data_IF_845142614715
#
_entry.id   IF_845142614715
#
_cell.length_a   1.000
_cell.length_b   1.000
_cell.length_c   1.000
_cell.angle_alpha   90.00
_cell.angle_beta   90.00
_cell.angle_gamma   90.00
#
_symmetry.space_group_name_H-M   'P 1'
#
loop_
_entity.id
_entity.type
_entity.pdbx_description
1 polymer ?
#
# COMPACT_ATOMS: atom_id res chain seq x y z
N UNK A 1 -11.54 -43.35 -33.98
CA UNK A 1 -9.45 -43.51 -33.30
C UNK A 1 -9.19 -42.26 -33.51
N UNK A 2 -8.84 -41.57 -32.23
CA UNK A 2 -8.06 -40.38 -32.50
C UNK A 2 -6.94 -40.31 -32.02
N UNK A 3 -6.18 -40.05 -32.88
CA UNK A 3 -4.29 -40.23 -32.84
C UNK A 3 -3.59 -39.05 -32.18
N UNK A 4 -3.35 -39.76 -30.50
CA UNK A 4 -2.95 -38.35 -29.94
C UNK A 4 -1.74 -38.24 -30.41
N UNK A 5 -1.57 -36.68 -30.89
CA UNK A 5 0.17 -36.23 -31.03
C UNK A 5 0.61 -36.21 -30.00
N UNK A 6 1.64 -36.72 -29.43
CA UNK A 6 2.61 -36.49 -28.21
C UNK A 6 3.42 -35.62 -28.57
N UNK A 7 3.50 -34.37 -27.84
CA UNK A 7 4.03 -33.17 -28.05
C UNK A 7 5.32 -34.11 -27.22
N UNK A 8 6.68 -34.05 -27.90
CA UNK A 8 8.00 -34.46 -27.51
C UNK A 8 8.31 -33.02 -26.93
N UNK A 9 8.24 -33.03 -25.34
CA UNK A 9 9.15 -32.08 -24.72
C UNK A 9 10.47 -32.21 -25.07
N UNK A 10 10.74 -30.57 -25.38
CA UNK A 10 12.10 -30.19 -25.80
C UNK A 10 13.24 -30.87 -24.70
N UNK A 11 13.87 -31.78 -24.50
CA UNK A 11 14.75 -31.73 -23.15
C UNK A 11 16.12 -30.73 -23.19
N UNK A 12 16.54 -29.91 -22.09
CA UNK A 12 17.38 -29.40 -22.26
C UNK A 12 18.85 -29.96 -22.97
N UNK A 13 19.56 -29.49 -23.70
CA UNK A 13 20.98 -29.91 -24.51
C UNK A 13 22.00 -29.86 -23.49
N UNK A 14 23.02 -30.50 -23.18
CA UNK A 14 24.20 -30.63 -22.34
C UNK A 14 24.78 -29.21 -22.27
N UNK A 15 24.76 -28.71 -23.77
CA UNK A 15 25.58 -27.16 -23.47
C UNK A 15 24.77 -26.40 -23.12
N UNK A 16 23.26 -26.32 -23.17
CA UNK A 16 22.53 -25.31 -22.69
C UNK A 16 22.68 -25.26 -20.71
N UNK A 17 22.66 -26.57 -20.20
CA UNK A 17 23.26 -26.83 -18.60
C UNK A 17 24.68 -26.44 -18.33
N UNK A 18 25.56 -26.54 -18.97
CA UNK A 18 27.19 -26.23 -19.20
C UNK A 18 27.16 -24.46 -18.91
N UNK A 19 26.29 -24.17 -20.28
CA UNK A 19 26.37 -22.18 -20.01
C UNK A 19 25.31 -21.66 -19.14
N UNK A 20 24.66 -22.42 -18.72
CA UNK A 20 23.95 -21.78 -17.54
C UNK A 20 24.52 -21.88 -15.87
N UNK A 21 25.52 -23.17 -16.16
CA UNK A 21 26.31 -23.73 -14.88
C UNK A 21 27.60 -22.93 -14.70
N UNK A 22 27.76 -22.20 -16.04
CA UNK A 22 29.41 -20.86 -16.67
C UNK A 22 28.98 -19.64 -15.81
N UNK A 23 27.73 -19.31 -16.16
CA UNK A 23 27.07 -18.14 -15.57
C UNK A 23 26.52 -17.86 -14.58
N UNK A 24 26.23 -19.24 -13.74
CA UNK A 24 26.09 -18.97 -11.99
C UNK A 24 27.25 -18.76 -11.37
N UNK A 25 28.28 -19.75 -12.12
CA UNK A 25 29.80 -19.62 -11.19
C UNK A 25 30.13 -18.26 -10.99
N UNK A 26 30.25 -17.32 -12.75
CA UNK A 26 30.27 -15.95 -12.18
C UNK A 26 29.97 -15.20 -11.57
N UNK A 27 28.41 -15.39 -11.59
CA UNK A 27 27.45 -14.62 -10.94
C UNK A 27 27.85 -14.65 -8.92
N UNK A 28 28.28 -16.28 -8.73
CA UNK A 28 28.39 -16.39 -7.38
C UNK A 28 29.78 -16.16 -6.68
N UNK A 29 31.05 -16.11 -7.87
CA UNK A 29 32.22 -15.17 -7.40
C UNK A 29 31.79 -13.73 -7.33
N UNK A 30 31.25 -13.26 -8.01
CA UNK A 30 31.32 -11.54 -8.01
C UNK A 30 30.56 -11.34 -6.61
N UNK A 31 29.48 -12.23 -5.92
CA UNK A 31 28.65 -11.94 -4.84
C UNK A 31 29.88 -11.97 -3.68
N UNK A 32 30.76 -13.15 -3.92
CA UNK A 32 32.06 -13.38 -2.69
C UNK A 32 32.60 -12.34 -2.95
N UNK A 33 33.34 -12.27 -4.11
CA UNK A 33 34.35 -10.95 -3.66
C UNK A 33 33.45 -9.61 -2.92
N UNK A 34 32.33 -9.19 -3.43
CA UNK A 34 31.76 -8.11 -2.61
C UNK A 34 31.13 -8.20 -1.34
N UNK A 35 31.24 -9.62 -0.98
CA UNK A 35 30.70 -10.11 0.78
C UNK A 35 32.32 -10.02 1.17
N UNK A 36 33.55 -10.80 0.79
CA UNK A 36 34.87 -10.33 1.36
C UNK A 36 35.08 -8.94 1.32
N UNK A 37 34.76 -7.81 0.38
CA UNK A 37 35.51 -6.59 0.72
C UNK A 37 34.08 -5.97 1.82
N UNK A 38 33.05 -6.24 2.17
CA UNK A 38 32.16 -6.05 2.51
C UNK A 38 32.29 -6.01 4.36
N UNK A 39 33.28 -7.57 4.18
CA UNK A 39 33.42 -7.99 6.17
C UNK A 39 34.94 -7.30 6.12
N UNK A 40 36.07 -7.01 4.80
CA UNK A 40 37.17 -6.58 5.50
C UNK A 40 36.97 -4.79 5.73
N UNK A 41 35.79 -4.07 5.11
CA UNK A 41 35.36 -2.51 5.18
C UNK A 41 34.84 -2.72 6.75
N UNK A 42 33.69 -3.69 7.00
CA UNK A 42 33.26 -3.63 8.09
C UNK A 42 34.13 -3.65 9.60
N UNK A 43 34.99 -4.56 9.06
CA UNK A 43 36.65 -4.65 10.33
C UNK A 43 37.08 -3.82 10.28
N UNK A 44 37.63 -3.22 9.30
CA UNK A 44 38.39 -1.91 9.38
C UNK A 44 37.62 -0.78 10.02
N UNK A 45 36.08 -0.84 9.79
CA UNK A 45 35.18 0.59 10.80
C UNK A 45 35.04 0.04 12.05
N UNK A 46 35.02 -1.20 12.46
CA UNK A 46 34.35 -1.30 13.83
C UNK A 46 36.10 -1.24 14.32
N UNK A 47 37.32 -1.84 14.54
CA UNK A 47 38.06 -1.78 14.64
C UNK A 47 38.70 -0.15 15.06
N UNK A 48 38.24 0.79 13.82
CA UNK A 48 38.27 1.90 14.45
C UNK A 48 37.62 2.71 14.90
N UNK A 49 36.13 2.62 15.01
CA UNK A 49 35.64 2.84 16.64
C UNK A 49 35.63 2.54 17.59
N UNK A 50 35.76 0.95 18.01
CA UNK A 50 36.48 0.65 18.75
C UNK A 50 37.43 0.65 19.30
N UNK A 51 38.46 1.05 18.80
CA UNK A 51 40.16 1.71 18.72
C UNK A 51 40.48 1.89 20.56
N UNK A 52 41.06 1.68 21.22
CA UNK A 52 41.75 1.95 22.28
C UNK A 52 41.43 3.63 22.46
N UNK A 53 42.28 3.93 21.61
CA UNK A 53 42.40 5.78 21.12
C UNK A 53 40.98 6.38 21.09
N UNK A 54 39.82 5.77 20.80
CA UNK A 54 38.68 6.34 20.50
C UNK A 54 37.78 6.47 21.69
N UNK A 55 37.70 4.99 22.79
CA UNK A 55 37.19 4.91 23.87
C UNK A 55 38.29 5.83 24.95
N UNK A 56 39.32 5.89 24.97
CA UNK A 56 40.00 6.17 25.93
C UNK A 56 39.60 8.19 25.82
N UNK A 57 39.94 8.54 24.16
CA UNK A 57 39.36 10.21 24.06
C UNK A 57 37.65 10.45 24.41
N UNK A 58 36.89 9.13 24.82
CA UNK A 58 35.46 9.22 25.23
C UNK A 58 35.17 9.41 26.74
N UNK A 59 36.23 8.41 27.09
CA UNK A 59 36.21 8.82 28.64
C UNK A 59 36.98 10.04 29.13
N UNK A 60 38.53 10.47 28.27
CA UNK A 60 39.04 11.55 28.88
C UNK A 60 37.85 12.98 28.64
N UNK A 61 37.08 13.27 27.62
CA UNK A 61 35.94 13.93 27.28
C UNK A 61 35.03 13.86 28.17
N UNK A 62 34.68 13.12 28.81
CA UNK A 62 33.69 12.79 29.47
C UNK A 62 33.91 13.01 31.12
N UNK A 63 35.28 12.34 31.30
CA UNK A 63 36.22 12.76 32.51
C UNK A 63 36.00 14.06 33.10
N UNK A 64 36.72 15.25 32.15
CA UNK A 64 36.80 16.46 31.98
C UNK A 64 36.11 17.47 32.39
N UNK A 65 35.01 16.91 31.16
CA UNK A 65 33.63 17.87 31.12
C UNK A 65 32.76 17.72 32.66
N UNK A 66 33.36 16.69 33.50
CA UNK A 66 32.39 15.87 34.65
C UNK A 66 33.20 16.94 35.81
N UNK A 67 34.39 17.07 35.95
CA UNK A 67 35.23 17.72 36.98
C UNK A 67 35.18 19.12 36.22
N UNK A 68 35.33 19.74 35.46
CA UNK A 68 35.04 20.68 35.39
C UNK A 68 33.47 21.64 35.16
N UNK A 69 32.72 20.33 35.60
CA UNK A 69 31.37 21.22 35.84
C UNK A 69 30.93 21.60 37.55
N UNK A 70 32.02 20.88 38.44
CA UNK A 70 31.80 21.09 39.67
C UNK A 70 32.94 21.95 39.63
N UNK A 71 33.81 22.57 39.08
CA UNK A 71 34.21 23.73 39.58
C UNK A 71 33.64 24.93 39.95
N UNK A 72 33.94 25.28 40.68
CA UNK A 72 33.14 26.68 41.06
C UNK A 72 33.51 27.49 40.43
N UNK A 73 33.06 28.78 40.07
CA UNK A 73 32.93 30.23 39.02
C UNK A 73 34.09 31.09 38.79
N UNK A 74 34.76 31.19 40.32
CA UNK A 74 35.68 31.81 40.18
C UNK A 74 37.34 31.62 40.59
N UNK A 75 37.34 29.96 40.53
CA UNK A 75 39.02 29.50 40.50
C UNK A 75 39.28 28.57 39.59
N UNK A 76 39.76 28.94 38.30
CA UNK A 76 40.89 28.02 37.65
C UNK A 76 42.16 28.46 37.28
N UNK A 77 43.30 27.99 37.30
CA UNK A 77 44.53 28.10 37.15
C UNK A 77 44.76 27.59 35.78
N UNK A 78 45.76 27.84 35.37
CA UNK A 78 46.19 27.37 34.22
C UNK A 78 47.82 27.42 33.89
N UNK A 79 48.78 26.10 33.59
CA UNK A 79 49.88 26.38 33.35
C UNK A 79 50.66 27.54 32.19
N UNK A 80 51.43 28.85 32.52
CA UNK A 80 51.41 29.28 31.08
C UNK A 80 51.69 28.38 29.97
N UNK A 81 52.52 27.08 29.85
CA UNK A 81 52.54 27.03 28.53
C UNK A 81 51.24 25.79 28.10
N UNK A 82 50.03 25.77 28.73
CA UNK A 82 49.30 24.93 29.17
C UNK A 82 49.73 23.63 29.29
N UNK A 83 50.39 23.05 30.28
CA UNK A 83 51.02 21.55 30.82
C UNK A 83 49.73 21.11 31.46
N UNK A 84 48.87 22.20 32.22
CA UNK A 84 47.94 21.67 33.12
C UNK A 84 47.06 22.68 33.22
N UNK A 85 45.94 21.95 33.76
CA UNK A 85 44.79 22.55 34.45
C UNK A 85 44.45 22.16 35.76
N UNK A 86 44.39 23.11 36.94
CA UNK A 86 43.59 23.26 38.36
C UNK A 86 42.52 23.86 38.45
N UNK A 87 41.52 23.22 38.88
CA UNK A 87 39.95 23.81 38.99
C UNK A 87 39.81 23.31 40.86
N UNK A 88 39.28 24.71 41.23
CA UNK A 88 38.79 24.12 42.38
C UNK A 88 37.23 24.15 42.87
N UNK A 89 36.85 23.33 43.66
CA UNK A 89 35.43 22.80 44.03
C UNK A 89 35.21 22.50 45.24
N UNK A 90 33.80 22.43 45.75
CA UNK A 90 33.63 21.89 47.30
C UNK A 90 33.67 20.82 47.47
N UNK A 91 33.72 20.62 48.14
CA UNK A 91 34.17 18.93 49.11
C UNK A 91 32.73 18.46 48.93
N UNK A 92 31.29 19.14 49.19
CA UNK A 92 30.28 18.92 49.16
C UNK A 92 29.55 20.09 49.70
N UNK A 93 28.07 19.73 48.50
CA UNK A 93 27.03 20.98 48.72
C UNK A 93 26.76 22.11 50.44
N UNK A 94 27.32 21.38 51.48
CA UNK A 94 27.22 22.25 52.77
C UNK A 94 28.20 22.44 52.43
N UNK A 95 29.75 22.91 52.16
CA UNK A 95 31.43 24.03 52.15
C UNK A 95 30.55 25.19 51.90
N UNK A 96 31.25 25.86 52.18
CA UNK A 96 30.96 27.00 52.24
C UNK A 96 32.05 28.14 51.58
N UNK A 97 33.37 26.62 51.55
CA UNK A 97 34.70 27.62 51.16
C UNK A 97 35.00 26.21 50.07
N UNK A 98 35.77 26.61 49.01
CA UNK A 98 36.56 25.83 48.16
C UNK A 98 37.77 24.98 48.85
N UNK A 99 37.57 23.81 49.01
CA UNK A 99 38.44 23.22 50.05
C UNK A 99 39.06 22.36 49.24
N UNK A 100 38.69 21.75 47.84
CA UNK A 100 39.55 20.93 47.00
C UNK A 100 39.87 21.36 45.98
N UNK A 101 40.89 20.58 45.25
CA UNK A 101 41.34 20.79 43.66
C UNK A 101 41.08 19.09 42.73
N UNK A 102 41.12 19.72 41.35
CA UNK A 102 40.74 18.72 40.60
C UNK A 102 42.32 18.84 39.55
N UNK A 103 43.14 18.71 39.32
CA UNK A 103 44.58 18.93 38.46
C UNK A 103 44.46 17.67 37.27
N UNK A 104 43.85 18.28 36.16
CA UNK A 104 44.27 17.67 34.93
C UNK A 104 46.05 17.87 34.37
N UNK A 105 47.01 16.54 33.96
CA UNK A 105 47.82 17.09 33.55
C UNK A 105 48.21 15.69 32.90
N UNK A 106 49.03 15.72 31.92
CA UNK A 106 49.64 14.70 30.91
C UNK A 106 51.13 14.35 31.51
N UNK A 107 51.50 12.92 31.77
CA UNK A 107 52.95 12.81 31.80
C UNK A 107 52.66 11.43 31.87
N UNK A 108 54.27 10.83 31.16
CA UNK A 108 54.20 9.23 31.01
C UNK A 108 53.52 9.06 29.76
N UNK A 109 53.03 9.41 28.92
CA UNK A 109 51.66 9.05 28.10
C UNK A 109 50.64 8.76 28.65
N UNK A 110 50.52 9.20 29.73
CA UNK A 110 49.11 9.77 30.56
C UNK A 110 48.21 10.29 30.38
N UNK A 111 47.11 10.73 30.42
CA UNK A 111 46.16 12.00 30.99
C UNK A 111 45.78 11.63 32.49
N UNK A 112 46.14 12.11 33.12
CA UNK A 112 46.57 12.07 34.64
C UNK A 112 45.15 12.94 35.17
N UNK A 113 44.02 13.17 36.15
CA UNK A 113 43.45 13.70 37.06
C UNK A 113 43.17 13.47 38.64
N UNK A 114 44.73 14.28 39.23
CA UNK A 114 45.07 14.74 40.61
C UNK A 114 44.12 15.37 41.20
N UNK A 115 43.28 14.80 42.34
CA UNK A 115 42.13 14.91 43.73
C UNK A 115 42.85 15.42 44.62
N UNK A 116 42.65 16.64 45.77
CA UNK A 116 43.56 16.93 46.60
C UNK A 116 42.84 18.02 47.34
N UNK A 117 43.48 18.49 48.61
CA UNK A 117 42.78 19.12 49.58
C UNK A 117 43.60 20.57 49.09
N UNK A 118 43.19 21.75 49.48
CA UNK A 118 44.00 23.39 48.96
C UNK A 118 44.66 23.59 50.40
N UNK A 119 44.13 23.20 51.62
CA UNK A 119 44.85 23.94 52.67
C UNK A 119 44.58 22.78 54.11
N UNK A 120 45.96 22.15 54.35
CA UNK A 120 47.56 22.42 53.66
C UNK A 120 46.97 21.88 52.49
N UNK A 121 47.84 22.38 50.91
CA UNK A 121 47.77 21.47 49.88
C UNK A 121 48.39 19.97 50.02
N UNK A 122 47.61 19.19 49.57
CA UNK A 122 48.24 17.73 49.77
C UNK A 122 47.35 16.94 48.72
N UNK A 123 47.87 16.36 48.14
CA UNK A 123 47.55 15.43 46.92
C UNK A 123 46.67 14.27 47.49
N UNK A 124 45.57 13.80 47.25
CA UNK A 124 44.92 12.44 47.61
C UNK A 124 44.71 11.20 46.89
N UNK A 125 44.15 11.69 45.92
CA UNK A 125 44.61 10.29 45.01
C UNK A 125 45.00 11.02 43.00
N UNK A 126 45.52 10.12 42.59
CA UNK A 126 45.75 10.25 40.89
C UNK A 126 45.11 9.22 40.73
N UNK A 127 44.15 9.57 39.48
CA UNK A 127 43.63 8.81 38.65
C UNK A 127 44.33 8.87 37.39
N UNK A 128 44.40 8.02 36.65
CA UNK A 128 44.15 7.80 35.24
C UNK A 128 43.04 7.61 34.41
N UNK A 129 43.27 8.80 33.67
CA UNK A 129 42.15 9.21 32.81
C UNK A 129 41.90 8.56 31.53
N UNK A 130 43.23 8.36 30.65
CA UNK A 130 43.41 7.83 29.41
C UNK A 130 45.03 7.36 29.36
N UNK A 131 45.59 6.53 28.27
CA UNK A 131 46.40 6.11 28.25
C UNK A 131 46.58 6.69 26.84
N UNK A 132 47.91 6.43 26.16
CA UNK A 132 48.10 6.78 24.43
C UNK A 132 48.45 7.65 24.50
N UNK A 133 48.49 9.20 25.23
CA UNK A 133 48.67 10.69 24.89
C UNK A 133 50.40 10.86 24.32
N UNK A 134 49.79 11.14 23.06
CA UNK A 134 50.99 11.85 22.71
C UNK A 134 51.18 12.99 22.73
N UNK A 135 50.10 13.91 23.15
CA UNK A 135 49.92 15.63 23.59
C UNK A 135 48.74 16.20 24.20
N UNK A 136 49.02 16.91 25.66
CA UNK A 136 47.62 17.20 25.66
C UNK A 136 47.59 18.57 26.10
N UNK A 137 47.52 19.58 25.79
CA UNK A 137 47.16 21.18 26.17
C UNK A 137 45.68 21.94 26.54
N UNK A 138 46.09 22.59 27.52
CA UNK A 138 44.65 23.24 27.88
C UNK A 138 44.90 24.57 27.37
N UNK A 139 43.61 25.62 26.96
CA UNK A 139 43.39 26.79 26.90
C UNK A 139 42.51 27.60 27.22
N UNK A 140 42.96 28.69 27.80
CA UNK A 140 41.57 29.78 27.84
C UNK A 140 41.49 29.79 26.90
N UNK A 141 39.80 30.21 26.76
CA UNK A 141 39.04 30.37 25.76
C UNK A 141 37.67 31.86 26.48
N UNK A 142 37.67 32.82 27.02
CA UNK A 142 37.10 33.74 27.90
C UNK A 142 36.44 32.80 28.94
N UNK A 143 35.74 32.59 29.78
CA UNK A 143 35.29 31.69 30.91
C UNK A 143 35.49 30.04 30.51
N UNK A 144 36.08 29.91 29.46
CA UNK A 144 36.19 28.52 29.18
C UNK A 144 37.54 27.62 29.12
N UNK A 145 37.13 26.65 29.53
CA UNK A 145 38.93 26.32 29.40
C UNK A 145 38.36 25.17 28.13
N UNK A 146 39.72 24.80 27.14
CA UNK A 146 39.74 23.76 25.90
C UNK A 146 40.72 22.92 26.57
N UNK A 147 40.64 21.63 26.03
CA UNK A 147 41.49 20.62 26.06
C UNK A 147 41.87 20.25 24.49
N UNK A 148 43.19 20.09 23.82
CA UNK A 148 43.07 19.75 22.77
C UNK A 148 43.95 18.55 23.93
N UNK A 149 43.34 17.31 23.41
CA UNK A 149 43.72 15.95 23.30
C UNK A 149 44.81 15.18 22.03
N UNK A 150 45.47 14.78 21.92
CA UNK A 150 46.06 13.83 21.02
C UNK A 150 46.67 12.49 21.09
N UNK A 151 46.07 11.74 20.73
CA UNK A 151 45.69 10.18 21.84
C UNK A 151 46.37 9.63 19.89
N UNK A 152 47.59 8.80 20.82
CA UNK A 152 47.99 8.01 18.90
C UNK A 152 48.76 6.71 20.18
N UNK A 153 48.29 5.18 19.58
CA UNK A 153 48.73 4.27 19.91
C UNK A 153 49.41 3.38 18.68
N UNK A 154 50.12 4.02 18.10
CA UNK A 154 51.00 4.08 17.17
C UNK A 154 50.36 2.90 15.65
N UNK A 155 49.26 3.06 15.76
CA UNK A 155 48.13 2.36 14.46
C UNK A 155 47.27 3.46 14.42
N UNK A 156 46.86 4.50 15.48
CA UNK A 156 45.78 5.22 14.61
C UNK A 156 46.00 6.51 16.09
N UNK A 157 45.44 7.63 14.98
CA UNK A 157 45.67 8.87 16.19
C UNK A 157 44.51 9.58 15.88
N UNK A 158 44.15 9.84 16.98
CA UNK A 158 42.99 10.98 17.02
C UNK A 158 43.37 12.27 17.31
N UNK A 159 42.67 13.45 17.46
CA UNK A 159 43.17 15.12 18.21
C UNK A 159 41.34 15.11 18.37
N UNK A 160 41.31 15.16 20.03
CA UNK A 160 40.17 15.31 20.60
C UNK A 160 40.05 16.86 21.34
N UNK A 161 39.37 17.57 20.42
CA UNK A 161 39.00 18.83 21.33
C UNK A 161 37.84 19.29 21.92
N UNK A 162 37.44 19.25 23.19
CA UNK A 162 36.60 19.50 24.25
C UNK A 162 36.56 21.15 25.09
N UNK A 163 35.63 21.29 25.15
CA UNK A 163 35.05 22.69 25.76
C UNK A 163 34.19 22.74 26.90
N UNK A 164 34.28 22.54 28.19
CA UNK A 164 33.70 22.67 29.44
C UNK A 164 32.44 23.79 29.30
N UNK A 165 32.50 25.05 28.31
CA UNK A 165 31.05 26.11 28.12
C UNK A 165 30.52 25.38 27.37
N UNK A 166 29.67 25.74 27.19
CA UNK A 166 28.02 25.53 26.34
C UNK A 166 27.59 24.41 26.46
N UNK A 167 27.68 23.65 27.56
CA UNK A 167 26.42 22.70 28.03
C UNK A 167 24.76 23.43 27.85
N UNK A 168 24.55 24.54 28.77
CA UNK A 168 23.24 25.72 28.54
C UNK A 168 23.15 25.82 27.48
N UNK A 169 23.48 26.40 26.83
CA UNK A 169 23.53 26.91 25.19
C UNK A 169 22.80 25.70 24.40
N UNK A 170 23.44 24.28 24.29
CA UNK A 170 22.85 23.26 23.51
C UNK A 170 21.73 22.88 24.01
N UNK A 171 21.85 22.86 25.81
CA UNK A 171 20.33 22.34 26.12
C UNK A 171 19.20 23.39 25.55
N UNK A 172 19.37 24.69 25.88
CA UNK A 172 18.54 25.41 25.01
C UNK A 172 18.33 25.67 23.44
N UNK A 173 19.51 25.44 22.39
CA UNK A 173 19.47 25.01 21.42
C UNK A 173 18.25 23.69 20.85
N UNK A 174 18.59 22.67 21.65
CA UNK A 174 18.12 21.49 21.38
C UNK A 174 16.56 21.46 22.54
N UNK A 175 16.47 22.11 23.29
CA UNK A 175 14.67 22.79 23.71
C UNK A 175 14.04 23.77 22.38
N UNK A 176 14.70 24.25 21.95
CA UNK A 176 13.97 24.88 20.95
C UNK A 176 13.77 24.08 19.56
N UNK A 177 14.92 23.47 19.18
CA UNK A 177 14.47 22.69 18.48
C UNK A 177 13.74 21.12 18.49
N UNK A 178 13.37 20.74 20.11
CA UNK A 178 12.20 19.60 20.24
C UNK A 178 11.08 20.56 20.08
N UNK A 179 10.36 21.96 20.99
CA UNK A 179 9.52 22.26 20.65
C UNK A 179 8.88 22.77 18.97
N UNK A 180 10.01 23.23 18.72
CA UNK A 180 10.02 23.45 17.08
C UNK A 180 9.25 21.93 16.44
N UNK A 181 9.66 21.27 16.63
CA UNK A 181 9.18 19.73 15.88
C UNK A 181 8.49 19.45 16.52
N UNK A 182 8.12 19.36 17.77
CA UNK A 182 6.67 19.20 18.31
C UNK A 182 5.65 20.12 17.68
N UNK A 183 5.74 21.43 17.34
CA UNK A 183 4.68 22.23 16.74
C UNK A 183 4.56 21.81 15.44
N UNK A 184 5.91 22.09 14.19
CA UNK A 184 5.54 21.14 13.08
C UNK A 184 4.89 20.15 12.91
N UNK A 185 4.96 18.66 13.89
CA UNK A 185 4.35 17.84 13.81
C UNK A 185 3.08 17.46 14.15
N UNK A 186 2.78 18.40 15.31
CA UNK A 186 1.22 19.20 15.45
C UNK A 186 0.41 19.47 14.26
N UNK A 187 1.14 20.07 13.89
CA UNK A 187 0.40 21.14 12.28
C UNK A 187 0.24 20.35 11.23
N UNK A 188 1.19 19.06 11.13
CA UNK A 188 1.43 18.31 10.24
C UNK A 188 -0.12 17.60 10.05
N UNK A 189 0.15 17.09 11.73
CA UNK A 189 -0.90 15.75 11.68
C UNK A 189 -2.21 16.57 11.44
N UNK A 190 -2.99 17.40 12.53
CA UNK A 190 -3.84 18.86 11.79
C UNK A 190 -4.27 18.84 10.41
N UNK A 191 -3.28 19.03 9.91
CA UNK A 191 -3.46 19.30 8.14
C UNK A 191 -3.59 17.74 7.62
N UNK A 192 -3.24 16.61 7.71
CA UNK A 192 -3.51 15.09 7.28
C UNK A 192 -5.16 14.47 7.93
N UNK A 193 -5.33 15.24 9.55
CA UNK A 193 -6.34 14.65 9.72
C UNK A 193 -7.69 15.28 9.11
N UNK A 194 -7.82 16.39 8.71
CA UNK A 194 -8.62 17.25 8.24
C UNK A 194 -8.61 17.05 6.96
N UNK A 195 -7.64 17.03 6.04
CA UNK A 195 -7.37 16.09 4.73
C UNK A 195 -8.61 14.43 4.41
N UNK A 196 -7.92 13.87 5.58
CA UNK A 196 -8.73 12.70 5.43
C UNK A 196 -10.47 12.92 6.29
N UNK A 197 -10.73 13.56 6.80
CA UNK A 197 -12.06 14.15 7.13
C UNK A 197 -12.67 14.79 6.48
N UNK A 198 -12.27 15.69 5.23
CA UNK A 198 -12.77 16.23 4.04
C UNK A 198 -13.04 15.36 2.72
N UNK A 199 -11.88 14.31 2.89
CA UNK A 199 -12.01 13.41 1.92
C UNK A 199 -13.47 12.30 2.68
N UNK A 200 -13.61 11.72 3.96
CA UNK A 200 -14.72 10.95 4.38
C UNK A 200 -16.05 11.81 3.66
N UNK A 201 -16.03 12.98 4.16
CA UNK A 201 -17.18 14.12 3.69
C UNK A 201 -17.16 13.86 2.28
N UNK A 202 -16.60 13.75 1.87
CA UNK A 202 -17.10 13.69 0.49
C UNK A 202 -17.54 12.59 -0.48
N UNK A 203 -16.86 11.25 0.69
CA UNK A 203 -17.23 10.04 0.07
C UNK A 203 -18.96 9.79 0.55
N UNK A 204 -19.60 10.51 1.86
CA UNK A 204 -20.81 10.30 2.19
C UNK A 204 -21.34 11.06 1.09
N UNK A 205 -20.94 12.64 0.54
CA UNK A 205 -21.72 13.21 0.01
C UNK A 205 -22.04 12.16 -1.50
N UNK A 206 -21.50 11.56 -2.14
CA UNK A 206 -21.14 10.89 -2.75
C UNK A 206 -22.39 9.39 -2.67
N UNK A 207 -22.54 8.94 -1.25
CA UNK A 207 -22.97 7.71 -1.32
C UNK A 207 -24.37 8.59 -0.84
N UNK A 208 -24.66 9.94 -0.86
CA UNK A 208 -25.88 9.89 -0.32
C UNK A 208 -26.54 10.33 -1.90
N UNK A 209 -25.99 11.10 -2.83
CA UNK A 209 -26.12 11.84 -3.92
C UNK A 209 -26.67 10.09 -4.45
N UNK A 210 -26.51 9.15 -4.42
CA UNK A 210 -26.24 7.43 -5.48
C UNK A 210 -27.67 7.28 -4.60
N UNK A 211 -27.78 7.04 -3.11
CA UNK A 211 -29.25 7.00 -2.43
C UNK A 211 -30.12 7.65 -2.87
N UNK A 212 -30.06 8.81 -3.12
CA UNK A 212 -31.22 9.77 -3.80
C UNK A 212 -31.60 9.69 -5.32
N UNK A 213 -30.78 8.84 -5.98
CA UNK A 213 -31.10 8.63 -7.47
C UNK A 213 -31.68 7.89 -7.42
N UNK A 214 -31.40 6.32 -6.51
CA UNK A 214 -31.94 5.04 -6.62
C UNK A 214 -33.38 5.18 -6.20
N UNK A 215 -33.72 6.41 -5.20
CA UNK A 215 -35.16 6.53 -4.61
C UNK A 215 -36.13 7.43 -5.75
N UNK A 216 -35.31 8.25 -6.45
CA UNK A 216 -35.87 9.04 -7.53
C UNK A 216 -36.40 8.22 -8.45
N UNK A 217 -35.31 7.27 -8.98
CA UNK A 217 -36.04 6.09 -9.87
C UNK A 217 -37.10 5.10 -9.28
N UNK A 218 -37.38 5.36 -7.74
CA UNK A 218 -38.56 4.43 -7.92
C UNK A 218 -40.14 4.79 -8.36
N UNK A 219 -39.76 6.42 -8.15
CA UNK A 219 -41.29 7.03 -8.98
C UNK A 219 -41.66 7.06 -10.37
N UNK A 220 -42.57 7.14 -10.03
CA UNK A 220 -43.07 6.51 -11.89
C UNK A 220 -43.96 7.93 -12.02
N UNK A 221 -43.76 8.85 -13.70
CA UNK A 221 -43.20 8.44 -14.37
C UNK A 221 -41.90 9.29 -14.18
N UNK A 222 -40.31 7.92 -14.43
CA UNK A 222 -38.92 8.74 -13.79
C UNK A 222 -38.71 10.14 -15.13
N UNK A 223 -38.75 11.02 -14.12
CA UNK A 223 -37.91 12.08 -14.61
C UNK A 223 -36.81 12.93 -14.67
N UNK A 224 -36.06 13.31 -15.57
CA UNK A 224 -34.33 13.78 -15.41
C UNK A 224 -34.67 15.36 -14.57
N UNK A 225 -35.73 16.08 -14.61
CA UNK A 225 -35.69 17.23 -14.84
C UNK A 225 -35.67 18.04 -13.28
N UNK A 226 -35.20 17.68 -12.12
CA UNK A 226 -34.47 17.39 -10.96
C UNK A 226 -33.65 16.72 -10.29
N UNK A 227 -32.51 16.80 -11.22
CA UNK A 227 -31.59 15.61 -10.67
C UNK A 227 -30.91 16.38 -8.97
N UNK A 228 -30.50 14.86 -8.08
CA UNK A 228 -30.76 15.64 -6.50
C UNK A 228 -29.32 16.03 -6.79
N UNK A 229 -29.20 17.08 -5.39
CA UNK A 229 -28.17 18.13 -5.26
C UNK A 229 -28.45 18.73 -3.70
N UNK A 230 -27.10 19.15 -2.81
CA UNK A 230 -27.60 19.22 -1.65
C UNK A 230 -26.10 19.95 -1.46
N UNK A 231 -26.24 21.36 -0.43
CA UNK A 231 -25.14 21.94 -0.10
C UNK A 231 -24.85 22.34 1.37
N UNK A 232 -23.77 22.36 1.58
CA UNK A 232 -23.10 22.05 3.06
C UNK A 232 -24.24 21.83 4.25
N UNK A 233 -24.15 20.26 3.58
CA UNK A 233 -24.55 19.17 4.91
C UNK A 233 -24.14 19.10 5.61
N UNK A 234 -24.35 19.23 7.22
CA UNK A 234 -23.25 19.15 8.29
C UNK A 234 -23.31 17.33 8.42
N UNK A 235 -22.31 16.95 8.92
CA UNK A 235 -22.17 15.33 9.35
C UNK A 235 -22.32 15.28 10.91
N UNK A 236 -23.68 14.61 11.28
CA UNK A 236 -23.53 14.00 12.69
C UNK A 236 -22.53 13.65 13.38
N UNK A 237 -22.33 14.77 14.58
CA UNK A 237 -21.39 14.71 15.81
C UNK A 237 -19.60 15.13 14.70
N UNK A 238 -19.92 15.41 13.85
CA UNK A 238 -18.28 16.15 13.06
C UNK A 238 -18.79 17.42 12.57
N UNK A 239 -17.95 18.70 12.67
CA UNK A 239 -17.24 19.71 12.36
C UNK A 239 -17.24 19.57 10.96
N UNK A 240 -17.78 18.42 9.73
CA UNK A 240 -17.22 17.79 8.72
C UNK A 240 -18.74 18.39 7.83
N UNK A 241 -18.53 19.37 6.75
CA UNK A 241 -20.20 19.21 5.91
C UNK A 241 -19.68 18.78 4.21
N UNK A 242 -20.57 18.28 3.41
CA UNK A 242 -20.52 17.85 2.37
C UNK A 242 -21.82 18.38 1.43
N UNK A 243 -21.28 18.69 0.16
CA UNK A 243 -22.06 18.89 -0.81
C UNK A 243 -21.99 18.24 -2.14
N UNK A 244 -23.50 17.91 -2.40
CA UNK A 244 -23.44 17.22 -3.88
C UNK A 244 -24.24 17.48 -5.28
N UNK A 245 -23.52 17.68 -6.64
CA UNK A 245 -24.63 17.69 -7.13
C UNK A 245 -24.57 16.27 -8.36
N UNK A 246 -25.65 16.11 -9.05
CA UNK A 246 -25.57 14.77 -9.91
C UNK A 246 -26.19 15.34 -10.93
N UNK A 247 -25.27 15.24 -12.42
CA UNK A 247 -25.36 15.83 -14.12
C UNK A 247 -25.24 14.65 -15.05
N UNK A 248 -25.82 14.68 -16.00
CA UNK A 248 -25.98 13.85 -17.23
C UNK A 248 -27.23 13.43 -17.57
N UNK A 249 -27.50 12.12 -18.45
CA UNK A 249 -28.74 11.76 -18.70
C UNK A 249 -28.78 10.48 -19.00
N UNK A 250 -29.58 9.90 -19.65
CA UNK A 250 -30.26 8.15 -19.39
C UNK A 250 -29.01 7.94 -20.34
N UNK A 251 -28.92 8.38 -21.97
CA UNK A 251 -27.83 8.27 -22.64
C UNK A 251 -25.95 7.55 -22.50
N UNK A 252 -25.87 9.00 -21.23
CA UNK A 252 -24.75 9.37 -21.66
C UNK A 252 -24.00 8.83 -19.74
N UNK A 253 -24.80 8.26 -19.66
CA UNK A 253 -25.00 7.85 -17.88
C UNK A 253 -24.89 9.78 -17.01
N UNK A 254 -24.97 9.38 -15.41
CA UNK A 254 -24.79 10.53 -14.58
C UNK A 254 -23.73 10.17 -13.86
N UNK A 255 -23.16 11.99 -14.15
CA UNK A 255 -22.07 12.22 -13.02
C UNK A 255 -22.27 12.91 -11.90
N UNK A 256 -22.07 12.07 -11.12
CA UNK A 256 -21.98 12.78 -9.25
C UNK A 256 -20.60 13.29 -8.79
N UNK A 257 -21.04 14.60 -8.38
CA UNK A 257 -19.69 15.01 -7.70
C UNK A 257 -19.89 15.39 -6.16
N UNK A 258 -19.38 15.52 -5.36
CA UNK A 258 -19.01 15.37 -4.00
C UNK A 258 -18.27 16.25 -3.45
N UNK A 259 -18.42 17.40 -2.53
CA UNK A 259 -17.06 18.09 -1.94
C UNK A 259 -17.69 17.92 -0.64
N UNK A 260 -16.46 17.42 0.21
CA UNK A 260 -16.40 17.48 1.37
C UNK A 260 -15.65 18.82 1.91
N UNK A 261 -15.84 19.08 3.10
CA UNK A 261 -14.98 20.47 3.92
C UNK A 261 -14.76 19.93 5.08
N UNK A 262 -13.59 19.91 5.65
CA UNK A 262 -13.59 19.94 7.33
C UNK A 262 -11.97 20.91 7.54
N UNK A 263 -12.65 21.77 8.36
CA UNK A 263 -11.56 23.08 8.54
C UNK A 263 -11.12 23.84 7.81
N UNK A 264 -9.64 23.37 7.33
CA UNK A 264 -9.36 24.16 6.35
C UNK A 264 -8.68 23.42 4.98
N UNK A 265 -9.11 22.07 4.88
CA UNK A 265 -9.22 21.28 3.99
C UNK A 265 -10.70 20.95 3.11
N UNK A 266 -10.57 20.59 1.62
CA UNK A 266 -11.43 20.79 0.88
C UNK A 266 -11.02 19.37 0.34
N UNK A 267 -12.29 18.40 -0.58
CA UNK A 267 -11.77 17.60 -0.92
C UNK A 267 -13.06 16.92 -2.02
N UNK A 268 -12.75 16.87 -3.44
CA UNK A 268 -13.76 17.02 -4.21
C UNK A 268 -13.65 15.28 -5.01
N UNK A 269 -15.06 14.25 -4.92
CA UNK A 269 -14.88 13.37 -5.23
C UNK A 269 -16.03 13.06 -6.64
N UNK A 270 -15.68 12.23 -7.63
CA UNK A 270 -16.47 12.29 -8.74
C UNK A 270 -16.76 10.70 -8.66
N UNK A 271 -18.20 10.14 -9.24
CA UNK A 271 -18.31 9.10 -9.69
C UNK A 271 -19.19 9.04 -11.18
N UNK A 272 -19.24 8.59 -11.91
CA UNK A 272 -19.98 8.43 -13.07
C UNK A 272 -20.85 6.86 -13.01
N UNK A 273 -21.79 7.13 -12.90
CA UNK A 273 -23.18 5.80 -12.61
C UNK A 273 -23.87 5.39 -14.00
N UNK A 274 -24.06 4.60 -14.32
CA UNK A 274 -25.22 4.36 -15.13
C UNK A 274 -26.54 3.48 -14.74
N UNK A 275 -27.14 3.60 -15.80
CA UNK A 275 -28.66 2.54 -15.56
C UNK A 275 -28.28 1.50 -15.96
N UNK A 276 -27.96 0.41 -14.53
CA UNK A 276 -28.29 -1.16 -15.37
C UNK A 276 -29.43 -1.62 -15.82
N UNK A 277 -29.39 -2.17 -17.05
CA UNK A 277 -30.78 -3.27 -17.47
C UNK A 277 -30.81 -4.33 -16.65
N UNK A 278 -31.43 -4.65 -16.88
CA UNK A 278 -32.84 -5.68 -15.96
C UNK A 278 -31.78 -6.88 -16.83
N UNK A 279 -30.78 -7.10 -18.19
CA UNK A 279 -30.90 -8.16 -18.64
C UNK A 279 -29.30 -7.30 -18.95
N UNK A 280 -28.59 -7.03 -18.19
CA UNK A 280 -26.95 -6.56 -18.14
C UNK A 280 -26.63 -8.12 -18.50
N UNK A 281 -26.85 -9.22 -18.72
CA UNK A 281 -26.49 -10.18 -19.26
C UNK A 281 -27.61 -10.90 -20.29
N UNK A 282 -26.64 -11.17 -21.58
CA UNK A 282 -27.18 -11.76 -22.74
C UNK A 282 -27.73 -13.32 -22.19
N UNK A 283 -26.64 -14.09 -21.69
CA UNK A 283 -27.04 -15.57 -21.04
C UNK A 283 -26.66 -15.03 -19.36
N UNK A 284 -27.12 -15.28 -18.55
CA UNK A 284 -26.78 -15.57 -17.13
C UNK A 284 -27.49 -16.78 -16.39
N UNK A 285 -26.45 -17.87 -16.08
CA UNK A 285 -26.47 -18.90 -16.02
C UNK A 285 -26.65 -19.71 -14.02
N UNK A 286 -26.92 -20.17 -13.74
CA UNK A 286 -26.97 -20.57 -11.84
C UNK A 286 -25.53 -21.59 -11.97
N UNK A 287 -25.89 -22.64 -13.19
CA UNK A 287 -24.94 -23.64 -13.34
C UNK A 287 -23.70 -23.45 -14.57
N UNK A 288 -24.00 -24.39 -15.16
CA UNK A 288 -23.32 -24.62 -16.53
C UNK A 288 -23.57 -23.94 -17.81
N UNK A 289 -23.15 -23.23 -18.53
CA UNK A 289 -22.80 -22.75 -19.79
C UNK A 289 -22.16 -23.05 -20.69
N UNK A 290 -22.61 -23.54 -21.56
CA UNK A 290 -21.59 -24.36 -22.72
C UNK A 290 -22.29 -24.33 -24.29
N UNK A 291 -21.18 -22.71 -24.83
CA UNK A 291 -21.56 -22.48 -25.95
C UNK A 291 -20.43 -23.47 -27.51
N UNK A 292 -21.19 -23.66 -28.61
CA UNK A 292 -20.68 -24.64 -29.38
C UNK A 292 -20.17 -23.79 -30.42
N UNK A 293 -18.90 -24.30 -30.92
CA UNK A 293 -18.32 -23.78 -32.22
C UNK A 293 -18.94 -22.71 -32.94
N UNK A 294 -19.32 -22.00 -33.09
CA UNK A 294 -19.44 -20.80 -34.37
C UNK A 294 -20.49 -19.87 -33.89
N UNK A 295 -20.80 -20.46 -32.27
CA UNK A 295 -21.82 -19.22 -31.50
C UNK A 295 -21.43 -18.02 -31.72
N UNK A 296 -22.67 -17.00 -32.03
CA UNK A 296 -22.40 -15.77 -31.88
C UNK A 296 -23.14 -14.95 -30.59
N UNK A 297 -22.85 -14.27 -29.65
CA UNK A 297 -23.84 -13.81 -28.91
C UNK A 297 -23.04 -11.95 -29.05
N UNK A 298 -24.20 -11.30 -29.37
CA UNK A 298 -24.59 -9.83 -29.49
C UNK A 298 -25.73 -9.56 -28.81
N UNK A 299 -25.36 -8.05 -29.26
CA UNK A 299 -26.56 -6.89 -28.21
C UNK A 299 -26.88 -5.99 -29.62
N UNK A 300 -28.39 -5.79 -29.15
CA UNK A 300 -28.53 -4.30 -30.39
C UNK A 300 -29.64 -3.86 -29.27
N UNK A 301 -29.91 -2.56 -29.26
CA UNK A 301 -30.64 -1.12 -28.83
C UNK A 301 -31.54 -1.57 -29.42
N UNK A 302 -32.93 -1.67 -28.55
CA UNK A 302 -34.20 -2.12 -28.93
C UNK A 302 -35.02 -1.13 -29.60
N UNK A 303 -34.47 0.37 -29.34
CA UNK A 303 -35.40 1.78 -29.64
C UNK A 303 -34.21 2.24 -31.05
N UNK A 304 -33.12 1.81 -30.98
CA UNK A 304 -32.75 1.88 -32.47
C UNK A 304 -31.89 0.48 -32.96
N UNK A 305 -32.81 0.06 -33.91
CA UNK A 305 -31.95 -0.94 -34.41
C UNK A 305 -30.94 -1.24 -35.56
N UNK A 306 -30.39 0.08 -35.61
CA UNK A 306 -28.93 0.21 -36.61
C UNK A 306 -28.05 0.21 -35.51
N UNK A 307 -28.03 0.47 -34.00
CA UNK A 307 -26.82 0.65 -33.34
C UNK A 307 -26.37 -1.30 -32.57
N UNK A 308 -26.39 -1.38 -33.45
CA UNK A 308 -25.59 -2.77 -32.88
C UNK A 308 -23.79 -3.34 -32.42
N UNK A 309 -23.60 -1.73 -32.15
CA UNK A 309 -22.11 -1.92 -31.10
C UNK A 309 -22.70 -1.89 -29.64
N UNK A 310 -23.68 -3.09 -28.81
CA UNK A 310 -24.24 -2.54 -27.72
C UNK A 310 -23.06 -4.08 -27.56
N UNK A 311 -22.28 -3.97 -26.22
CA UNK A 311 -22.14 -4.97 -25.50
C UNK A 311 -22.54 -5.78 -24.55
N UNK A 312 -22.75 -7.05 -24.95
CA UNK A 312 -23.90 -7.55 -23.86
C UNK A 312 -22.84 -8.89 -23.52
N UNK A 313 -22.94 -9.26 -21.84
CA UNK A 313 -22.05 -9.59 -21.14
C UNK A 313 -23.07 -11.19 -20.84
N UNK A 314 -21.96 -11.87 -20.75
CA UNK A 314 -22.59 -13.61 -20.31
C UNK A 314 -22.37 -14.02 -19.03
N UNK A 315 -22.88 -14.93 -18.22
CA UNK A 315 -22.27 -15.35 -17.13
C UNK A 315 -22.84 -16.45 -16.70
N UNK A 316 -21.94 -16.98 -15.77
CA UNK A 316 -22.84 -18.02 -14.45
C UNK A 316 -22.58 -18.16 -12.79
N UNK A 317 -23.18 -18.73 -12.35
CA UNK A 317 -22.83 -17.95 -10.18
C UNK A 317 -22.46 -19.42 -10.23
N UNK A 318 -21.85 -20.13 -10.77
CA UNK A 318 -20.99 -20.87 -10.56
C UNK A 318 -19.54 -20.64 -10.07
N UNK A 319 -18.84 -21.58 -8.94
CA UNK A 319 -17.53 -21.22 -8.74
C UNK A 319 -16.59 -22.95 -9.36
N UNK A 320 -17.34 -23.36 -9.95
CA UNK A 320 -16.76 -24.75 -10.33
C UNK A 320 -16.25 -24.92 -11.49
N UNK A 321 -15.45 -25.74 -11.25
CA UNK A 321 -14.49 -25.71 -12.65
C UNK A 321 -15.18 -26.21 -14.25
N UNK A 322 -14.55 -25.09 -14.89
CA UNK A 322 -15.40 -25.46 -16.71
C UNK A 322 -16.77 -24.89 -16.24
N UNK A 323 -17.40 -24.39 -15.46
CA UNK A 323 -18.85 -23.68 -16.12
C UNK A 323 -19.40 -23.09 -17.14
N UNK A 324 -18.21 -22.30 -17.40
CA UNK A 324 -18.53 -21.36 -18.42
C UNK A 324 -17.53 -22.09 -19.81
N UNK A 325 -17.95 -23.00 -20.68
CA UNK A 325 -17.44 -23.43 -21.97
C UNK A 325 -17.50 -23.13 -23.26
N UNK A 326 -16.30 -22.70 -23.57
CA UNK A 326 -16.67 -21.37 -24.96
C UNK A 326 -15.38 -22.48 -26.03
N UNK A 327 -16.55 -23.55 -26.72
CA UNK A 327 -15.59 -23.68 -27.76
C UNK A 327 -14.96 -23.18 -28.59
N UNK A 328 -14.46 -23.45 -29.74
CA UNK A 328 -13.39 -22.82 -31.04
C UNK A 328 -14.72 -21.79 -31.77
N UNK A 329 -14.10 -20.89 -32.03
CA UNK A 329 -15.09 -19.81 -32.88
C UNK A 329 -16.48 -19.08 -32.20
N UNK A 330 -16.22 -19.55 -30.92
CA UNK A 330 -17.37 -18.44 -30.10
C UNK A 330 -16.98 -17.23 -30.02
N UNK A 331 -18.10 -16.08 -30.11
CA UNK A 331 -17.89 -14.82 -30.16
C UNK A 331 -19.06 -13.93 -29.51
N UNK A 332 -18.37 -14.03 -28.37
CA UNK A 332 -18.79 -12.99 -27.64
C UNK A 332 -18.58 -11.47 -27.28
N UNK A 333 -19.94 -10.50 -27.92
CA UNK A 333 -19.25 -8.95 -27.77
C UNK A 333 -19.53 -8.56 -26.09
N UNK A 334 -19.18 -8.71 -25.42
CA UNK A 334 -18.97 -8.44 -23.80
C UNK A 334 -17.96 -9.45 -23.17
N UNK A 335 -18.57 -9.00 -22.04
CA UNK A 335 -17.28 -10.12 -20.45
C UNK A 335 -18.22 -10.88 -20.71
N UNK A 336 -17.69 -12.16 -19.75
CA UNK A 336 -17.79 -13.42 -19.17
C UNK A 336 -17.60 -13.13 -17.43
N UNK A 337 -18.27 -13.53 -16.83
CA UNK A 337 -18.67 -13.31 -15.47
C UNK A 337 -18.66 -14.37 -14.84
N UNK A 338 -17.88 -14.74 -13.61
CA UNK A 338 -18.13 -16.17 -13.20
C UNK A 338 -18.41 -15.69 -11.59
N UNK A 339 -19.51 -16.74 -10.82
CA UNK A 339 -20.05 -16.56 -9.69
C UNK A 339 -18.64 -15.85 -8.80
N UNK A 340 -19.07 -15.15 -7.57
CA UNK A 340 -18.74 -14.42 -6.74
C UNK A 340 -17.92 -15.27 -6.02
N UNK A 341 -16.34 -15.18 -5.71
CA UNK A 341 -15.48 -15.46 -5.14
C UNK A 341 -14.63 -16.82 -6.04
N UNK A 342 -15.48 -17.07 -7.62
CA UNK A 342 -14.77 -17.86 -8.63
C UNK A 342 -13.45 -17.29 -9.51
N UNK A 343 -12.52 -18.15 -9.52
CA UNK A 343 -11.52 -17.66 -10.48
C UNK A 343 -12.08 -17.97 -11.40
N UNK A 344 -11.58 -17.01 -12.92
CA UNK A 344 -12.13 -17.17 -14.19
C UNK A 344 -10.94 -17.89 -14.82
N UNK A 345 -9.81 -18.33 -14.30
CA UNK A 345 -8.92 -18.85 -14.92
C UNK A 345 -9.24 -20.66 -14.89
N UNK A 346 -10.11 -21.13 -13.93
CA UNK A 346 -10.89 -22.60 -13.44
C UNK A 346 -11.97 -22.53 -14.22
N UNK A 347 -12.61 -21.66 -13.62
CA UNK A 347 -14.04 -21.15 -13.88
C UNK A 347 -14.72 -21.32 -15.59
N UNK A 348 -13.86 -20.73 -16.48
CA UNK A 348 -14.29 -20.64 -17.97
C UNK A 348 -13.27 -21.80 -18.36
N UNK A 349 -13.69 -22.14 -19.48
CA UNK A 349 -13.03 -22.76 -20.36
C UNK A 349 -13.05 -22.47 -21.73
N UNK A 350 -11.61 -22.05 -21.86
CA UNK A 350 -11.54 -21.33 -23.35
C UNK A 350 -10.56 -21.84 -24.01
N UNK A 351 -11.39 -22.31 -25.36
CA UNK A 351 -11.09 -23.44 -26.23
C UNK A 351 -11.17 -22.51 -27.72
N UNK A 352 -10.79 -21.17 -27.95
CA UNK A 352 -10.31 -20.35 -28.68
C UNK A 352 -11.67 -19.37 -28.96
N UNK A 353 -12.36 -19.22 -27.90
CA UNK A 353 -13.38 -18.46 -28.32
C UNK A 353 -12.36 -16.27 -28.37
N UNK A 354 -12.94 -15.76 -28.61
CA UNK A 354 -13.14 -14.47 -28.90
C UNK A 354 -14.50 -13.56 -27.67
N UNK A 355 -13.43 -13.11 -26.50
CA UNK A 355 -14.37 -12.11 -25.79
C UNK A 355 -14.07 -10.99 -25.33
N UNK A 356 -14.90 -9.94 -24.61
CA UNK A 356 -14.27 -9.12 -23.60
C UNK A 356 -13.18 -9.90 -22.55
N UNK A 357 -13.23 -8.47 -21.42
CA UNK A 357 -12.61 -9.21 -20.43
C UNK A 357 -13.31 -10.57 -19.66
N UNK A 358 -12.66 -11.50 -18.98
CA UNK A 358 -12.78 -12.77 -18.00
C UNK A 358 -12.88 -11.80 -16.50
N UNK A 359 -14.17 -12.46 -15.52
CA UNK A 359 -14.23 -11.44 -14.40
C UNK A 359 -14.74 -12.51 -13.66
N UNK A 360 -13.85 -12.30 -12.14
CA UNK A 360 -15.03 -12.59 -11.21
C UNK A 360 -16.06 -12.27 -10.60
N UNK A 361 -17.56 -12.31 -10.52
CA UNK A 361 -18.53 -11.38 -9.97
C UNK A 361 -18.37 -11.00 -8.85
N UNK A 362 -18.24 -9.81 -8.59
CA UNK A 362 -18.41 -9.08 -6.93
C UNK A 362 -19.40 -9.00 -6.09
N UNK A 363 -20.59 -9.42 -6.79
CA UNK A 363 -21.75 -9.47 -6.11
C UNK A 363 -22.25 -10.86 -6.54
N UNK A 364 -23.49 -11.14 -5.89
CA UNK A 364 -24.60 -12.26 -7.00
C UNK A 364 -25.77 -11.84 -7.17
N UNK A 365 -25.71 -12.12 -8.51
CA UNK A 365 -26.64 -11.54 -9.36
C UNK A 365 -27.90 -12.31 -9.08
N UNK A 366 -29.04 -11.06 -8.66
CA UNK A 366 -30.25 -11.70 -8.69
C UNK A 366 -30.93 -12.35 -9.90
N UNK A 367 -30.99 -13.63 -10.00
CA UNK A 367 -31.52 -14.67 -10.61
C UNK A 367 -33.02 -14.24 -10.39
N UNK A 368 -34.35 -13.77 -10.87
CA UNK A 368 -35.29 -13.86 -10.75
C UNK A 368 -36.54 -14.88 -10.09
N UNK A 369 -36.65 -14.86 -9.38
CA UNK A 369 -37.50 -16.33 -9.03
C UNK A 369 -39.08 -16.58 -9.70
N UNK A 370 -38.78 -17.20 -11.07
CA UNK A 370 -39.74 -17.64 -12.19
C UNK A 370 -40.53 -18.51 -11.40
N UNK A 371 -41.67 -17.84 -11.26
CA UNK A 371 -42.73 -18.89 -10.88
C UNK A 371 -43.58 -19.59 -12.11
N UNK A 372 -43.38 -20.84 -12.27
CA UNK A 372 -44.16 -21.08 -13.65
C UNK A 372 -45.18 -20.89 -13.93
N UNK A 373 -45.94 -20.49 -14.82
CA UNK A 373 -47.41 -20.72 -15.08
C UNK A 373 -48.13 -22.30 -14.87
N UNK A 374 -49.02 -22.48 -14.73
CA UNK A 374 -49.93 -23.95 -14.59
C UNK A 374 -50.61 -23.91 -15.82
N UNK A 375 -49.69 -24.63 -17.21
CA UNK A 375 -50.01 -25.12 -18.21
C UNK A 375 -50.67 -26.45 -18.69
N UNK A 376 -51.01 -26.91 -19.72
CA UNK A 376 -51.30 -28.03 -19.71
C UNK A 376 -49.95 -29.17 -20.36
N UNK A 377 -50.04 -30.27 -20.09
CA UNK A 377 -48.66 -31.06 -20.50
C UNK A 377 -49.08 -30.90 -21.92
N UNK A 378 -47.89 -30.35 -23.27
CA UNK A 378 -47.52 -30.76 -24.49
C UNK A 378 -46.56 -31.78 -24.67
N UNK A 379 -46.07 -32.29 -23.91
CA UNK A 379 -44.81 -33.19 -24.37
C UNK A 379 -43.56 -32.76 -24.74
N UNK A 380 -43.01 -33.28 -25.53
CA UNK A 380 -41.93 -33.05 -26.31
C UNK A 380 -41.96 -32.30 -27.52
N UNK A 381 -41.35 -30.99 -27.88
CA UNK A 381 -40.95 -29.91 -29.43
C UNK A 381 -40.01 -30.76 -30.13
N UNK A 382 -40.16 -31.35 -31.18
CA UNK A 382 -39.24 -32.26 -31.75
C UNK A 382 -39.51 -31.66 -33.47
N UNK A 383 -38.63 -30.56 -33.51
CA UNK A 383 -38.16 -30.00 -35.13
C UNK A 383 -36.73 -30.41 -35.49
N UNK A 384 -36.60 -31.92 -36.16
CA UNK A 384 -35.42 -32.62 -36.97
C UNK A 384 -35.62 -32.08 -38.01
N UNK A 385 -35.33 -31.07 -38.82
CA UNK A 385 -35.23 -31.30 -40.21
C UNK A 385 -36.35 -31.25 -40.71
N UNK A 386 -37.19 -30.32 -39.93
CA UNK A 386 -38.41 -29.72 -40.59
C UNK A 386 -39.13 -28.17 -40.07
N UNK A 387 -39.59 -27.58 -39.76
CA UNK A 387 -40.74 -26.26 -39.63
C UNK A 387 -41.77 -27.23 -38.64
N UNK A 388 -41.30 -26.56 -37.23
CA UNK A 388 -42.53 -26.83 -36.44
C UNK A 388 -42.84 -25.56 -35.89
N UNK A 389 -44.29 -25.15 -36.36
CA UNK A 389 -44.94 -24.16 -36.01
C UNK A 389 -45.89 -24.10 -34.63
N UNK A 390 -45.22 -23.20 -34.08
CA UNK A 390 -46.31 -22.79 -32.66
C UNK A 390 -46.88 -21.61 -32.67
N UNK A 391 -48.48 -21.91 -32.19
CA UNK A 391 -48.90 -21.01 -32.09
C UNK A 391 -49.72 -20.77 -30.53
N UNK A 392 -50.79 -19.98 -30.30
CA UNK A 392 -51.35 -19.86 -29.25
C UNK A 392 -52.05 -20.93 -28.18
N UNK A 393 -52.47 -21.82 -29.42
CA UNK A 393 -53.25 -22.92 -29.22
C UNK A 393 -52.15 -24.15 -28.06
N UNK A 394 -50.73 -24.30 -29.09
CA UNK A 394 -49.83 -24.99 -28.24
C UNK A 394 -49.28 -24.07 -26.73
N UNK A 395 -49.78 -23.13 -26.40
CA UNK A 395 -49.57 -22.31 -25.21
C UNK A 395 -49.58 -24.19 -23.76
N UNK A 396 -48.04 -24.26 -23.45
CA UNK A 396 -48.03 -25.58 -23.00
C UNK A 396 -46.98 -25.78 -21.84
N UNK A 397 -47.15 -26.53 -20.98
CA UNK A 397 -45.51 -27.48 -20.48
C UNK A 397 -44.84 -28.35 -21.39
N UNK A 398 -43.98 -28.51 -21.61
CA UNK A 398 -43.16 -29.03 -22.60
C UNK A 398 -41.46 -29.86 -21.87
N UNK A 399 -41.43 -31.04 -21.65
CA UNK A 399 -40.56 -32.17 -21.31
C UNK A 399 -39.05 -31.51 -21.76
N UNK A 400 -38.70 -31.50 -22.80
CA UNK A 400 -37.66 -30.70 -23.68
C UNK A 400 -38.37 -30.03 -25.06
N UNK A 401 -37.41 -29.53 -25.70
CA UNK A 401 -37.00 -28.89 -27.03
C UNK A 401 -35.70 -29.56 -27.71
N UNK A 402 -36.15 -30.28 -28.48
CA UNK A 402 -35.23 -30.51 -29.77
C UNK A 402 -35.37 -30.33 -30.94
N UNK A 403 -34.48 -29.22 -31.26
CA UNK A 403 -34.26 -28.78 -32.43
C UNK A 403 -32.72 -29.22 -32.84
N UNK A 404 -32.47 -29.52 -34.16
CA UNK A 404 -31.58 -30.37 -34.76
C UNK A 404 -31.92 -30.68 -36.32
N UNK A 405 -30.45 -30.74 -36.53
CA UNK A 405 -30.64 -30.39 -38.51
C UNK A 405 -30.45 -31.45 -38.88
N UNK A 406 -31.06 -32.52 -40.07
CA UNK A 406 -31.28 -33.45 -41.07
C UNK A 406 -30.46 -33.50 -42.23
N UNK A 407 -31.19 -33.58 -43.13
CA UNK A 407 -30.84 -32.74 -44.45
C UNK A 407 -31.44 -31.46 -44.73
N UNK A 408 -31.67 -31.05 -44.05
CA UNK A 408 -32.77 -29.91 -43.44
C UNK A 408 -32.87 -29.23 -42.11
N UNK A 409 -32.31 -28.06 -42.25
CA UNK A 409 -32.50 -27.10 -40.21
C UNK A 409 -33.82 -27.59 -39.95
N UNK A 410 -33.94 -28.13 -39.07
CA UNK A 410 -35.06 -28.16 -37.63
C UNK A 410 -35.44 -26.06 -37.39
N UNK A 411 -36.35 -25.88 -37.54
CA UNK A 411 -37.10 -24.44 -37.44
C UNK A 411 -37.97 -24.64 -36.34
N UNK A 412 -37.80 -24.43 -35.27
CA UNK A 412 -39.10 -23.86 -34.51
C UNK A 412 -39.82 -22.49 -34.95
N UNK A 413 -40.86 -22.09 -35.18
CA UNK A 413 -41.56 -21.21 -35.75
C UNK A 413 -42.56 -20.76 -35.01
N UNK A 414 -42.25 -19.53 -34.75
CA UNK A 414 -44.01 -18.71 -33.85
C UNK A 414 -44.56 -18.32 -34.73
N UNK A 415 -45.96 -18.71 -35.12
CA UNK A 415 -47.26 -18.18 -36.03
C UNK A 415 -47.79 -17.29 -35.07
N UNK A 416 -48.08 -16.03 -35.35
CA UNK A 416 -49.64 -15.57 -34.96
C UNK A 416 -49.76 -15.71 -32.99
N UNK A 417 -48.96 -14.40 -32.86
CA UNK A 417 -49.39 -14.06 -31.47
C UNK A 417 -48.21 -14.37 -30.46
N UNK A 418 -48.90 -14.10 -28.99
CA UNK A 418 -47.88 -14.80 -28.13
C UNK A 418 -48.05 -15.75 -27.44
N UNK A 419 -47.08 -16.82 -27.32
CA UNK A 419 -46.95 -18.08 -27.10
C UNK A 419 -46.04 -18.25 -25.56
N UNK A 420 -46.58 -19.00 -24.86
CA UNK A 420 -46.11 -19.36 -23.33
C UNK A 420 -45.33 -20.74 -23.09
N UNK A 421 -44.61 -21.07 -23.51
CA UNK A 421 -44.42 -22.11 -23.56
C UNK A 421 -43.24 -22.64 -21.83
N UNK A 422 -43.37 -23.54 -21.13
CA UNK A 422 -42.83 -23.84 -20.00
C UNK A 422 -41.68 -25.31 -20.06
N UNK A 423 -40.45 -25.27 -20.02
CA UNK A 423 -39.66 -25.75 -20.17
C UNK A 423 -39.73 -26.89 -18.86
N UNK A 424 -39.84 -27.90 -18.73
CA UNK A 424 -39.30 -28.72 -17.29
C UNK A 424 -37.97 -29.00 -17.48
N UNK A 425 -37.32 -29.66 -18.81
CA UNK A 425 -36.25 -30.22 -18.65
C UNK A 425 -36.06 -31.98 -18.02
N UNK A 426 -37.09 -32.41 -18.30
CA UNK A 426 -37.01 -33.52 -18.24
C UNK A 426 -36.14 -34.71 -18.24
#
# INVERSE_FOLDING_TARGET
MIKKRLTASRGFTLIEVLTAIAILIIVILAIGVALVDGQRGWNYMYNRIYSDVVTDGYVARKKFDAVLRKASRDKFLIDPAGAWVEVYYYANDASTVVDRYARFYASGGKLNVEYGQLNPKSTDTIETVCENVSSCTFKQLGRSIQMILKLDNGKQKNTLITSAVTMVLILLAMGTGLLSMGLNSRTFSLRTTSDITARCAADTGLTMALYQMNEKLKVKPWSASSLPKATDINLLYCDASYSYSVTGNLANGYIMQSVGKADQAQRTVYATIGLRSLFEHAILTRGSLVLKSGTTIDGYNSEDPLDTEFNVDIGTQSIEDSMVVLNSGVNVKGDVLVGLGGDPDTVIKDLGATTGDQLGGTEKDPLSPVTPPTLPDMGVIEAKGKTVTITPAENGQYSNINLASSSDVGILEIDKGDVVLYITGA
#
